data_IF_209169222984
#
_entry.id   IF_209169222984
#
_cell.length_a   1.000
_cell.length_b   1.000
_cell.length_c   1.000
_cell.angle_alpha   90.00
_cell.angle_beta   90.00
_cell.angle_gamma   90.00
#
_symmetry.space_group_name_H-M   'P 1'
#
loop_
_entity.id
_entity.type
_entity.pdbx_description
1 polymer ?
#
# COMPACT_ATOMS: atom_id res chain seq x y z
N UNK A 1 -5.09 14.57 -3.60
CA UNK A 1 -5.86 13.16 -3.76
C UNK A 1 -5.87 13.31 -4.62
N UNK A 2 -6.30 11.85 -5.77
CA UNK A 2 -6.15 11.06 -6.81
C UNK A 2 -7.84 11.09 -6.98
N UNK A 3 -8.17 10.45 -6.14
CA UNK A 3 -9.97 10.16 -6.38
C UNK A 3 -10.16 11.04 -5.10
N UNK A 4 -10.76 11.95 -5.84
CA UNK A 4 -11.45 13.50 -4.70
C UNK A 4 -13.44 13.33 -4.78
N UNK A 5 -14.28 14.10 -4.30
CA UNK A 5 -15.31 14.05 -4.31
C UNK A 5 -16.10 14.25 -5.61
N UNK A 6 -15.52 15.10 -6.87
CA UNK A 6 -15.78 14.89 -8.20
C UNK A 6 -15.71 13.93 -8.73
N UNK A 7 -14.61 12.78 -8.76
CA UNK A 7 -14.32 11.72 -9.78
C UNK A 7 -15.01 10.71 -8.95
N UNK A 8 -15.27 10.58 -7.58
CA UNK A 8 -15.76 9.34 -6.52
C UNK A 8 -16.92 9.42 -6.97
N UNK A 9 -17.66 10.77 -7.27
CA UNK A 9 -19.60 11.03 -7.48
C UNK A 9 -19.56 10.18 -8.62
N UNK A 10 -18.75 10.07 -9.73
CA UNK A 10 -19.13 9.53 -10.96
C UNK A 10 -18.41 8.52 -11.14
N UNK A 11 -18.21 7.43 -10.17
CA UNK A 11 -18.03 5.96 -10.25
C UNK A 11 -19.30 5.47 -9.95
N UNK A 12 -19.48 4.29 -10.86
CA UNK A 12 -20.35 3.29 -10.19
C UNK A 12 -20.10 2.81 -8.71
N UNK A 13 -21.78 2.62 -8.37
CA UNK A 13 -21.87 2.25 -6.85
C UNK A 13 -21.30 0.87 -6.47
N UNK A 14 -21.12 -0.54 -7.16
CA UNK A 14 -20.44 -1.20 -7.35
C UNK A 14 -18.66 -0.88 -7.31
N UNK A 15 -18.57 -0.18 -7.65
CA UNK A 15 -16.97 0.44 -7.42
C UNK A 15 -16.73 -0.42 -6.37
N UNK A 16 -15.29 -1.17 -6.34
CA UNK A 16 -14.62 -1.23 -4.76
C UNK A 16 -13.09 -0.73 -5.23
N UNK A 17 -12.82 0.03 -4.47
CA UNK A 17 -11.50 1.24 -4.45
C UNK A 17 -10.54 0.55 -3.35
N UNK A 18 -9.31 -0.24 -3.66
CA UNK A 18 -8.22 -0.56 -2.99
C UNK A 18 -7.21 0.37 -3.05
N UNK A 19 -7.13 1.59 -1.69
CA UNK A 19 -6.31 1.70 -1.58
C UNK A 19 -4.45 1.64 -1.01
N UNK A 20 -3.54 1.35 -1.92
CA UNK A 20 -2.23 0.47 -1.30
C UNK A 20 -0.74 1.51 -1.36
N UNK A 21 -1.79 2.82 -1.80
CA UNK A 21 -0.33 3.89 -1.06
C UNK A 21 -0.40 3.85 0.19
N UNK A 22 0.81 4.89 0.61
CA UNK A 22 1.30 5.18 1.95
C UNK A 22 0.42 6.55 1.92
N UNK A 23 0.08 6.41 3.60
CA UNK A 23 -0.24 8.02 3.60
C UNK A 23 0.05 8.92 3.70
N UNK A 24 -0.86 9.93 2.94
CA UNK A 24 -2.16 10.03 3.48
C UNK A 24 -3.33 9.39 2.45
N UNK A 25 -2.35 8.40 1.36
CA UNK A 25 -3.23 7.63 0.08
C UNK A 25 -3.48 8.60 -0.82
N UNK A 26 -4.32 7.79 -1.95
CA UNK A 26 -4.86 8.45 -3.10
C UNK A 26 -5.99 8.70 -3.45
N UNK A 27 -6.78 8.48 -1.83
CA UNK A 27 -8.43 8.74 -1.88
C UNK A 27 -8.80 9.62 -0.90
N UNK A 28 -9.89 10.40 -1.13
CA UNK A 28 -10.39 11.08 0.27
C UNK A 28 -11.19 10.56 0.60
N UNK A 29 -10.64 9.77 1.79
CA UNK A 29 -11.71 8.37 2.36
C UNK A 29 -12.79 8.74 2.85
N UNK A 30 -13.22 10.70 3.19
CA UNK A 30 -14.58 11.33 3.61
C UNK A 30 -15.09 11.53 2.67
N UNK A 31 -14.39 12.07 1.73
CA UNK A 31 -15.73 11.85 0.31
C UNK A 31 -16.17 10.44 -0.27
N UNK A 32 -15.22 9.65 -0.12
CA UNK A 32 -16.03 8.49 -0.36
C UNK A 32 -17.09 7.78 -0.17
N UNK A 33 -16.74 7.95 1.63
CA UNK A 33 -18.03 7.72 2.73
C UNK A 33 -19.07 8.32 1.91
N UNK A 34 -19.14 9.42 2.06
CA UNK A 34 -20.07 10.79 1.86
C UNK A 34 -20.77 10.06 0.00
N UNK A 35 -19.94 9.45 -1.11
CA UNK A 35 -20.38 9.52 -2.14
C UNK A 35 -20.59 7.39 -1.97
N UNK A 36 -20.67 7.08 -0.96
CA UNK A 36 -21.40 5.58 -0.70
C UNK A 36 -20.14 4.94 -1.65
N UNK A 37 -19.35 5.10 -1.98
CA UNK A 37 -17.95 4.02 -2.25
C UNK A 37 -17.58 3.43 -1.60
N UNK A 38 -16.74 1.92 -1.70
CA UNK A 38 -16.66 1.08 -1.38
C UNK A 38 -15.40 1.60 -0.98
N UNK A 39 -14.16 1.42 -0.05
CA UNK A 39 -13.33 1.77 -0.17
C UNK A 39 -12.24 1.37 0.94
N UNK A 40 -11.28 0.31 0.38
CA UNK A 40 -10.20 -0.23 1.52
C UNK A 40 -9.58 0.25 1.26
N UNK A 41 -8.64 0.73 2.40
CA UNK A 41 -6.83 1.06 2.69
C UNK A 41 -5.96 -0.38 2.96
N UNK A 42 -5.69 -0.26 2.09
CA UNK A 42 -4.71 -1.96 2.35
C UNK A 42 -3.18 -1.82 1.85
N UNK A 43 -2.73 -0.91 3.49
CA UNK A 43 -1.74 -0.96 4.25
C UNK A 43 -0.84 -1.85 4.23
N UNK A 44 0.00 -2.67 4.04
CA UNK A 44 1.17 -3.85 4.74
C UNK A 44 0.58 -5.15 4.49
N UNK A 45 0.02 -5.08 2.99
CA UNK A 45 -0.50 -6.36 1.99
C UNK A 45 0.39 -7.61 2.64
N UNK A 46 1.71 -7.54 2.37
CA UNK A 46 2.78 -8.66 2.43
C UNK A 46 2.94 -9.29 3.68
N UNK A 47 3.24 -8.14 4.40
CA UNK A 47 3.06 -8.43 5.84
C UNK A 47 2.15 -9.14 7.16
N UNK A 48 0.69 -8.85 6.13
CA UNK A 48 -0.71 -9.59 6.64
C UNK A 48 -0.91 -10.52 6.00
N UNK A 49 -0.63 -10.59 4.92
CA UNK A 49 -0.98 -12.21 3.87
C UNK A 49 -0.09 -12.87 4.01
N UNK A 50 1.35 -12.56 3.81
CA UNK A 50 2.46 -13.39 3.46
C UNK A 50 3.70 -13.39 4.66
N UNK A 51 3.07 -13.09 5.72
CA UNK A 51 4.27 -12.75 6.82
C UNK A 51 5.58 -13.68 6.94
N UNK A 52 5.70 -14.55 6.63
CA UNK A 52 6.83 -15.65 6.18
C UNK A 52 7.82 -15.05 5.51
N UNK A 53 6.64 -15.00 3.95
CA UNK A 53 7.33 -14.67 2.95
C UNK A 53 8.23 -13.37 2.70
N UNK A 54 7.22 -12.29 3.27
CA UNK A 54 7.40 -10.90 3.72
C UNK A 54 9.24 -10.76 4.66
N UNK A 55 8.93 -11.71 5.92
CA UNK A 55 10.03 -11.73 6.60
C UNK A 55 11.26 -12.47 6.24
N UNK A 56 11.30 -13.34 5.03
CA UNK A 56 12.49 -14.28 4.29
C UNK A 56 13.16 -12.77 3.56
N UNK A 57 12.34 -12.20 2.58
CA UNK A 57 12.73 -11.28 1.46
C UNK A 57 13.43 -10.24 2.61
N UNK A 58 12.90 -9.70 3.93
CA UNK A 58 13.60 -8.88 4.45
C UNK A 58 14.97 -9.46 4.74
N UNK A 59 14.95 -10.17 5.15
CA UNK A 59 16.11 -11.13 6.46
C UNK A 59 17.09 -11.13 4.72
N UNK A 60 17.04 -11.24 3.66
CA UNK A 60 17.77 -11.68 2.50
C UNK A 60 18.65 -10.44 1.76
N UNK A 61 17.20 -9.22 1.71
CA UNK A 61 17.96 -8.23 1.49
C UNK A 61 19.33 -8.13 2.51
N UNK A 62 18.42 -7.90 4.22
CA UNK A 62 19.63 -7.63 5.30
C UNK A 62 21.06 -8.14 4.65
N UNK A 63 20.67 -9.45 4.25
CA UNK A 63 22.17 -9.78 4.16
C UNK A 63 23.13 -9.79 2.79
N UNK A 64 22.26 -9.46 2.22
CA UNK A 64 22.80 -9.26 1.02
C UNK A 64 23.58 -7.51 0.80
N UNK A 65 22.98 -6.86 2.15
CA UNK A 65 23.96 -5.28 2.27
C UNK A 65 24.96 -5.66 3.17
N UNK A 66 24.66 -6.38 4.22
CA UNK A 66 25.94 -6.49 4.52
C UNK A 66 27.04 -7.49 4.20
N UNK A 67 27.07 -8.20 3.23
CA UNK A 67 27.86 -8.91 2.07
C UNK A 67 28.84 -7.96 1.73
N UNK A 68 27.82 -6.96 0.78
CA UNK A 68 28.37 -5.79 0.04
C UNK A 68 29.40 -5.09 0.67
N UNK A 69 28.70 -4.31 2.08
CA UNK A 69 29.43 -3.45 2.98
C UNK A 69 31.03 -4.30 3.42
N UNK A 70 30.81 -5.76 3.96
CA UNK A 70 31.91 -6.19 4.00
C UNK A 70 32.92 -6.32 3.25
N UNK A 71 32.56 -6.52 2.08
CA UNK A 71 33.78 -6.56 0.97
C UNK A 71 34.20 -5.34 0.35
N UNK A 72 33.56 -4.14 0.61
CA UNK A 72 34.21 -2.61 0.51
C UNK A 72 35.21 -2.23 1.68
N UNK A 73 35.47 -2.84 2.42
CA UNK A 73 36.26 -3.04 3.51
C UNK A 73 37.81 -3.27 3.25
N UNK A 74 37.64 -3.96 2.50
CA UNK A 74 39.49 -4.44 1.88
C UNK A 74 39.94 -3.22 1.10
#
# INVERSE_FOLDING_TARGET
VIFDKGTLGALDKNTLIIDLASPPGGVDMEAARECKIKTVAALSLPGKTAPEAAGEIIKNIIYNIINETSVRGK
#
